data_IF_793595641719
#
_entry.id   IF_793595641719
#
_cell.length_a   1.000
_cell.length_b   1.000
_cell.length_c   1.000
_cell.angle_alpha   90.00
_cell.angle_beta   90.00
_cell.angle_gamma   90.00
#
_symmetry.space_group_name_H-M   'P 1'
#
loop_
_entity.id
_entity.type
_entity.pdbx_description
1 polymer ?
#
# COMPACT_ATOMS: atom_id res chain seq x y z
N UNK A 1 2.01 6.08 20.51
CA UNK A 1 2.62 7.12 20.68
C UNK A 1 3.05 7.20 19.12
N UNK A 2 2.71 8.47 18.13
CA UNK A 2 2.68 8.92 16.95
C UNK A 2 4.68 8.79 17.22
N UNK A 3 5.08 8.45 16.48
CA UNK A 3 6.85 8.06 15.51
C UNK A 3 7.37 9.66 15.64
N UNK A 4 6.59 10.60 15.64
CA UNK A 4 6.83 12.05 14.89
C UNK A 4 7.39 12.53 13.72
N UNK A 5 7.41 11.22 12.75
CA UNK A 5 7.72 11.17 11.19
C UNK A 5 6.54 10.98 10.46
N UNK A 6 6.05 10.84 9.44
CA UNK A 6 4.93 10.23 8.07
C UNK A 6 5.67 9.41 8.18
N UNK A 7 4.93 8.10 8.80
CA UNK A 7 4.81 6.93 7.97
C UNK A 7 4.12 6.09 6.99
N UNK A 8 4.30 5.21 6.27
CA UNK A 8 3.21 4.59 5.24
C UNK A 8 3.84 3.29 5.50
N UNK A 9 2.56 2.28 5.77
CA UNK A 9 2.77 1.06 5.17
C UNK A 9 1.92 1.15 3.61
N UNK A 10 2.93 0.11 2.91
CA UNK A 10 3.01 0.04 1.45
C UNK A 10 2.53 -1.53 1.00
N UNK A 11 1.51 -2.04 0.47
CA UNK A 11 1.00 -2.83 -0.54
C UNK A 11 2.32 -3.53 -1.00
N UNK A 12 2.67 -4.67 -0.66
CA UNK A 12 3.72 -5.39 -1.83
C UNK A 12 2.96 -6.23 -2.63
N UNK A 13 3.18 -7.23 -3.50
CA UNK A 13 2.73 -7.93 -4.63
C UNK A 13 1.50 -8.62 -4.09
N UNK A 14 2.37 -9.87 -2.85
CA UNK A 14 1.37 -10.29 -1.90
C UNK A 14 0.15 -10.04 -1.57
N UNK A 15 -0.17 -8.40 -1.18
CA UNK A 15 -1.39 -8.09 -0.70
C UNK A 15 -2.44 -7.92 -1.78
N UNK A 16 -3.11 -8.53 -1.56
CA UNK A 16 -4.73 -8.65 -2.32
C UNK A 16 -5.06 -7.02 -2.47
N UNK A 17 -5.63 -6.42 -3.44
CA UNK A 17 -5.34 -6.77 -4.29
C UNK A 17 -4.01 -6.47 -5.59
N UNK A 18 -3.13 -6.35 -4.80
CA UNK A 18 -1.82 -6.09 -5.55
C UNK A 18 -1.26 -5.08 -6.39
N UNK A 19 -0.37 -4.10 -4.75
CA UNK A 19 0.37 -2.89 -4.93
C UNK A 19 1.72 -2.62 -5.04
N UNK A 20 2.57 -1.48 -5.39
CA UNK A 20 3.83 -1.45 -5.57
C UNK A 20 3.47 0.38 -5.44
N UNK A 21 4.19 0.98 -4.54
CA UNK A 21 4.42 2.53 -4.90
C UNK A 21 5.50 2.57 -5.75
N UNK A 22 5.73 4.16 -5.87
CA UNK A 22 6.59 4.58 -6.88
C UNK A 22 6.48 5.69 -5.85
N UNK A 23 7.50 6.15 -5.74
CA UNK A 23 8.02 7.78 -4.87
C UNK A 23 8.78 8.77 -6.29
N UNK A 24 8.39 9.64 -6.14
CA UNK A 24 9.17 10.76 -6.85
C UNK A 24 9.00 12.18 -5.83
N UNK A 25 10.46 12.10 -6.06
CA UNK A 25 11.29 12.97 -5.11
C UNK A 25 11.60 14.64 -5.41
N UNK A 26 11.18 15.62 -5.23
CA UNK A 26 11.63 16.74 -6.26
C UNK A 26 11.99 17.73 -4.48
N UNK A 27 12.90 18.76 -5.12
CA UNK A 27 12.85 19.76 -4.74
C UNK A 27 11.96 20.45 -3.76
N UNK A 28 11.37 20.40 -2.36
CA UNK A 28 10.31 20.72 -1.45
C UNK A 28 9.34 19.77 -1.31
N UNK A 29 9.50 18.25 -1.52
CA UNK A 29 8.59 17.13 -0.84
C UNK A 29 8.92 15.97 -1.98
N UNK A 30 7.73 14.75 -1.14
CA UNK A 30 8.13 13.48 -2.08
C UNK A 30 6.59 13.19 -2.38
N UNK A 31 5.85 12.77 -3.39
CA UNK A 31 5.03 12.61 -4.18
C UNK A 31 5.23 10.81 -4.48
N UNK A 32 3.86 10.19 -3.37
CA UNK A 32 3.84 8.93 -4.01
C UNK A 32 2.81 8.43 -4.63
N UNK A 33 3.19 7.74 -5.45
CA UNK A 33 1.97 6.91 -6.10
C UNK A 33 1.95 5.42 -6.27
N UNK A 34 0.50 4.85 -6.44
CA UNK A 34 0.16 3.36 -5.67
C UNK A 34 0.09 3.04 -7.06
N UNK A 35 0.50 2.14 -7.48
CA UNK A 35 0.32 1.25 -8.97
C UNK A 35 -0.16 -0.13 -8.22
N UNK A 36 -1.29 -0.51 -9.11
CA UNK A 36 -1.68 -1.56 -9.47
C UNK A 36 -0.89 -2.51 -9.77
N UNK A 37 -0.79 -3.95 -9.74
CA UNK A 37 -0.32 -4.86 -10.16
C UNK A 37 -0.94 -5.46 -11.64
N UNK A 38 -0.27 -5.53 -12.96
CA UNK A 38 -1.26 -5.75 -13.73
C UNK A 38 -0.49 -7.18 -14.49
N UNK A 39 0.36 -7.98 -13.77
CA UNK A 39 1.23 -8.94 -14.54
C UNK A 39 0.52 -10.37 -14.44
N UNK A 40 0.04 -11.13 -15.39
CA UNK A 40 -0.64 -12.50 -14.89
C UNK A 40 -0.25 -13.08 -13.65
N UNK A 41 0.87 -13.50 -13.51
CA UNK A 41 1.31 -14.18 -12.36
C UNK A 41 1.31 -13.70 -11.23
N UNK A 42 1.53 -11.70 -11.07
CA UNK A 42 1.35 -10.83 -10.18
C UNK A 42 -0.17 -11.67 -9.42
N UNK A 43 -0.91 -11.45 -10.46
CA UNK A 43 -2.19 -11.11 -10.18
C UNK A 43 -2.63 -12.83 -9.41
N UNK A 44 -2.29 -13.63 -9.93
CA UNK A 44 -2.56 -14.82 -9.54
C UNK A 44 -1.96 -15.15 -8.44
N UNK A 45 -0.80 -14.66 -8.08
CA UNK A 45 -0.14 -15.01 -7.05
C UNK A 45 -1.23 -14.00 -5.54
N UNK A 46 -1.28 -12.63 -5.97
CA UNK A 46 -1.77 -12.03 -5.22
C UNK A 46 -3.34 -12.63 -5.28
N UNK A 47 -4.09 -13.02 -5.82
CA UNK A 47 -5.43 -13.75 -5.62
C UNK A 47 -5.26 -14.62 -4.81
N UNK A 48 -4.21 -15.82 -4.60
CA UNK A 48 -4.17 -16.35 -3.68
C UNK A 48 -4.00 -15.88 -2.32
N UNK A 49 -3.33 -14.91 -2.37
CA UNK A 49 -3.32 -14.01 -0.66
C UNK A 49 -4.39 -13.17 -0.56
N UNK A 50 -5.65 -13.38 -1.14
CA UNK A 50 -7.13 -12.77 -0.38
C UNK A 50 -7.52 -13.62 0.59
N UNK A 51 -7.12 -14.58 0.56
CA UNK A 51 -7.49 -15.72 1.68
C UNK A 51 -6.68 -15.92 2.97
N UNK A 52 -5.33 -14.95 3.44
CA UNK A 52 -4.40 -15.20 4.42
C UNK A 52 -4.99 -14.82 5.70
N UNK A 53 -6.40 -14.29 6.28
CA UNK A 53 -6.75 -14.10 7.32
C UNK A 53 -8.34 -14.42 7.07
N UNK A 54 -8.49 -15.36 6.14
CA UNK A 54 -9.63 -16.00 6.33
C UNK A 54 -10.71 -16.89 7.41
N UNK A 55 -9.41 -17.27 7.69
CA UNK A 55 -9.34 -18.38 9.23
C UNK A 55 -9.89 -17.63 10.92
N UNK A 56 -9.44 -16.26 10.36
CA UNK A 56 -9.94 -15.62 11.85
C UNK A 56 -10.80 -14.84 11.27
N UNK A 57 -12.02 -14.85 10.06
CA UNK A 57 -13.21 -14.44 10.15
C UNK A 57 -12.52 -12.93 9.13
N UNK A 58 -11.25 -12.32 9.07
CA UNK A 58 -10.92 -10.94 8.53
C UNK A 58 -10.63 -11.29 7.16
N UNK A 59 -11.43 -10.28 6.71
CA UNK A 59 -11.08 -10.05 4.59
C UNK A 59 -9.48 -9.03 4.76
N UNK A 60 -9.04 -9.85 3.97
CA UNK A 60 -7.69 -9.27 3.56
C UNK A 60 -7.33 -8.00 3.35
N UNK A 61 -7.99 -7.54 2.69
CA UNK A 61 -8.68 -6.14 1.84
C UNK A 61 -9.26 -5.13 2.94
N UNK A 62 -9.94 -5.62 3.79
CA UNK A 62 -9.99 -4.76 5.66
C UNK A 62 -9.13 -4.60 6.30
N UNK A 63 -7.99 -5.59 6.25
CA UNK A 63 -6.91 -5.65 7.36
C UNK A 63 -5.61 -4.29 6.19
N UNK A 64 -5.50 -4.93 4.72
CA UNK A 64 -4.06 -4.50 4.50
C UNK A 64 -4.36 -2.75 3.67
N UNK A 65 -5.68 -2.57 3.57
CA UNK A 65 -5.82 -1.46 2.09
C UNK A 65 -5.77 0.01 2.79
N UNK A 66 -5.88 0.26 4.41
CA UNK A 66 -6.30 1.66 4.75
C UNK A 66 -7.43 2.01 3.79
N UNK A 67 -7.03 3.85 4.28
CA UNK A 67 -8.02 4.40 3.83
C UNK A 67 -7.54 5.23 2.25
N UNK A 68 -8.61 5.91 1.26
CA UNK A 68 -8.36 6.17 0.33
C UNK A 68 -7.01 7.22 0.25
N UNK A 69 -7.38 8.46 1.43
CA UNK A 69 -6.44 9.22 1.90
C UNK A 69 -4.55 8.73 2.36
N UNK A 70 -4.72 7.65 2.91
CA UNK A 70 -3.59 6.83 3.46
C UNK A 70 -2.75 6.20 1.98
N UNK A 71 -3.04 6.51 1.11
CA UNK A 71 -2.53 5.94 -0.38
C UNK A 71 -2.02 6.22 -1.16
N UNK A 72 -2.39 7.80 -1.37
CA UNK A 72 -2.14 8.69 -2.36
C UNK A 72 -2.18 10.00 -1.91
N UNK A 73 -1.11 10.67 -1.43
CA UNK A 73 -0.70 11.78 -1.05
C UNK A 73 0.78 12.17 -0.94
N UNK A 74 0.94 13.57 -0.81
CA UNK A 74 2.43 14.22 -0.57
C UNK A 74 2.97 14.45 0.33
N UNK A 75 4.21 14.11 0.83
CA UNK A 75 4.88 13.89 2.10
C UNK A 75 5.33 15.76 1.89
N UNK A 76 5.01 16.14 3.40
CA UNK A 76 5.37 18.09 3.31
C UNK A 76 6.89 17.82 3.71
N UNK A 77 7.67 18.73 3.36
CA UNK A 77 9.19 18.37 4.43
C UNK A 77 8.33 18.67 5.16
N UNK A 78 9.51 18.38 6.13
CA UNK A 78 9.84 18.67 7.66
C UNK A 78 10.14 20.35 7.57
N UNK A 79 9.35 20.85 8.23
CA UNK A 79 9.55 22.67 8.30
C UNK A 79 11.11 22.46 9.78
#
# INVERSE_FOLDING_TARGET
MACGVPTIEIGCVKDFPGTWAQYRVYEGGVMQVVHRISSPDALEWSERCRHLYADTGMGYESYALGTLAERCFVFPNRS
#
